data_IF_548624387931
#
_entry.id   IF_548624387931
#
_cell.length_a   1.000
_cell.length_b   1.000
_cell.length_c   1.000
_cell.angle_alpha   90.00
_cell.angle_beta   90.00
_cell.angle_gamma   90.00
#
_symmetry.space_group_name_H-M   'P 1'
#
loop_
_entity.id
_entity.type
_entity.pdbx_description
1 polymer ?
#
# COMPACT_ATOMS: atom_id res chain seq x y z
N UNK A 1 -20.76 -16.63 3.00
CA UNK A 1 -19.96 -15.94 3.37
C UNK A 1 -19.53 -15.25 1.82
N UNK A 2 -20.08 -14.44 1.67
CA UNK A 2 -19.29 -12.95 0.61
C UNK A 2 -18.73 -12.27 0.89
N UNK A 3 -17.28 -12.99 1.48
CA UNK A 3 -16.12 -11.87 1.59
C UNK A 3 -16.18 -11.43 0.79
N UNK A 4 -16.17 -10.21 0.38
CA UNK A 4 -15.49 -9.55 -0.44
C UNK A 4 -13.59 -9.21 0.05
N UNK A 5 -12.82 -10.30 -0.57
CA UNK A 5 -11.57 -10.96 -0.68
C UNK A 5 -10.75 -9.43 -0.54
N UNK A 6 -10.68 -8.97 0.16
CA UNK A 6 -9.51 -8.00 0.89
C UNK A 6 -8.32 -8.65 0.40
N UNK A 7 -7.93 -8.09 -1.42
CA UNK A 7 -6.82 -8.17 -2.04
C UNK A 7 -5.89 -6.90 -2.39
N UNK A 8 -5.14 -7.07 -3.13
CA UNK A 8 -4.33 -6.09 -3.74
C UNK A 8 -4.99 -5.32 -4.90
N UNK A 9 -5.77 -6.21 -5.61
CA UNK A 9 -6.71 -5.81 -6.94
C UNK A 9 -8.14 -4.67 -6.04
N UNK A 10 -8.66 -5.15 -5.27
CA UNK A 10 -9.48 -5.11 -4.71
C UNK A 10 -9.11 -3.60 -3.76
N UNK A 11 -8.29 -3.19 -3.24
CA UNK A 11 -7.75 -2.52 -2.81
C UNK A 11 -7.54 -0.94 -3.38
N UNK A 12 -6.10 -1.28 -4.56
CA UNK A 12 -6.64 -0.35 -5.93
C UNK A 12 -8.08 0.04 -5.98
N UNK A 13 -8.96 -0.87 -6.57
CA UNK A 13 -10.36 -0.11 -6.68
C UNK A 13 -10.86 0.26 -6.45
N UNK A 14 -10.65 0.28 -4.49
CA UNK A 14 -11.33 1.16 -3.70
C UNK A 14 -10.97 2.36 -3.38
N UNK A 15 -9.27 2.37 -3.85
CA UNK A 15 -8.55 3.57 -4.15
C UNK A 15 -8.54 4.41 -5.23
N UNK A 16 -9.05 3.87 -6.07
CA UNK A 16 -9.84 4.75 -7.30
C UNK A 16 -8.49 4.47 -8.23
N UNK A 17 -7.66 3.58 -8.69
CA UNK A 17 -6.42 3.39 -9.24
C UNK A 17 -6.54 2.05 -10.05
N UNK A 18 -5.45 1.76 -11.45
CA UNK A 18 -5.98 0.55 -11.85
C UNK A 18 -5.36 -0.22 -11.04
N UNK A 19 -6.20 -1.48 -11.15
CA UNK A 19 -5.81 -3.11 -10.27
C UNK A 19 -5.43 -3.96 -11.24
N UNK A 20 -4.65 -3.24 -12.29
CA UNK A 20 -4.19 -4.59 -13.33
C UNK A 20 -3.06 -5.25 -12.73
N UNK A 21 -2.27 -6.92 -12.88
CA UNK A 21 -1.42 -6.97 -11.89
C UNK A 21 -0.20 -6.37 -12.53
N UNK A 22 0.16 -6.12 -13.70
CA UNK A 22 1.45 -5.05 -14.44
C UNK A 22 1.01 -3.58 -13.58
N UNK A 23 -0.25 -3.37 -13.71
CA UNK A 23 -0.45 -1.97 -12.73
C UNK A 23 0.37 -1.48 -11.31
N UNK A 24 -0.40 -2.27 -10.99
CA UNK A 24 0.08 -2.97 -9.49
C UNK A 24 1.17 -2.80 -9.27
N UNK A 25 2.18 -3.48 -10.25
CA UNK A 25 3.46 -4.02 -9.68
C UNK A 25 4.25 -2.56 -10.21
N UNK A 26 4.03 -1.73 -11.64
CA UNK A 26 4.45 -0.55 -11.77
C UNK A 26 4.35 0.38 -11.28
N UNK A 27 3.08 0.69 -10.16
CA UNK A 27 2.69 1.82 -8.89
C UNK A 27 4.07 1.52 -8.22
N UNK A 28 4.16 -0.09 -8.12
CA UNK A 28 4.94 0.01 -6.28
C UNK A 28 6.11 0.23 -6.48
N UNK A 29 6.76 -0.28 -7.94
CA UNK A 29 8.16 0.32 -8.40
C UNK A 29 8.26 1.58 -8.63
N UNK A 30 7.17 2.27 -8.87
CA UNK A 30 7.47 4.01 -10.03
C UNK A 30 7.40 4.95 -8.20
N UNK A 31 6.42 4.15 -7.21
CA UNK A 31 6.37 4.95 -6.19
C UNK A 31 6.97 4.77 -4.86
N UNK A 32 8.53 4.18 -4.89
CA UNK A 32 8.56 3.26 -3.17
C UNK A 32 8.78 4.47 -2.68
N UNK A 33 9.12 4.51 -1.04
CA UNK A 33 8.74 5.34 0.10
C UNK A 33 9.78 4.96 0.97
N UNK A 34 10.95 5.88 1.68
CA UNK A 34 11.66 6.33 2.25
C UNK A 34 11.07 5.47 3.68
N UNK A 35 12.27 4.63 4.14
CA UNK A 35 12.00 4.02 5.22
C UNK A 35 10.68 4.70 6.53
N UNK A 36 11.22 6.20 6.64
CA UNK A 36 10.31 7.09 7.55
C UNK A 36 9.26 7.98 7.20
N UNK A 37 8.42 7.41 5.83
CA UNK A 37 7.81 7.66 5.48
C UNK A 37 6.42 7.27 5.87
N UNK A 38 5.27 6.71 6.03
CA UNK A 38 4.10 6.34 6.76
C UNK A 38 3.82 6.94 5.00
N UNK A 39 2.79 5.15 4.70
CA UNK A 39 1.94 4.95 3.71
C UNK A 39 0.74 5.83 3.40
N UNK A 40 -0.21 5.98 4.35
CA UNK A 40 -1.03 7.33 4.62
C UNK A 40 -0.76 8.63 4.61
N UNK A 41 1.05 8.93 5.11
CA UNK A 41 1.21 10.08 4.40
C UNK A 41 2.10 10.33 2.91
N UNK A 42 1.95 9.01 2.24
CA UNK A 42 2.54 9.30 0.81
C UNK A 42 2.07 10.89 0.00
N UNK A 43 2.71 11.57 -0.83
CA UNK A 43 2.09 12.34 -1.16
C UNK A 43 1.61 11.97 -2.78
N UNK A 44 1.55 10.71 -3.14
CA UNK A 44 1.05 10.43 -4.45
C UNK A 44 -1.12 10.08 -4.04
N UNK A 45 -1.11 10.36 -2.55
CA UNK A 45 -2.53 9.79 -2.10
C UNK A 45 -3.04 11.41 -2.02
N UNK A 46 -4.59 11.04 -2.49
CA UNK A 46 -4.97 12.38 -2.17
C UNK A 46 -5.97 12.26 -0.73
N UNK A 47 -6.24 13.57 -0.44
CA UNK A 47 -6.95 12.83 1.22
C UNK A 47 -7.95 12.14 1.20
N UNK A 48 -8.80 11.65 0.76
CA UNK A 48 -9.61 10.75 0.51
C UNK A 48 -8.86 9.05 0.63
N UNK A 49 -8.13 9.27 -0.42
CA UNK A 49 -7.28 7.75 -0.02
C UNK A 49 -6.35 7.95 1.46
N UNK A 50 -5.69 8.75 1.79
CA UNK A 50 -4.86 8.80 2.83
C UNK A 50 -5.93 8.84 4.00
N UNK A 51 -6.91 9.22 4.51
CA UNK A 51 -7.83 8.99 5.09
C UNK A 51 -7.92 7.20 5.02
N UNK A 52 -8.85 6.61 4.03
CA UNK A 52 -8.77 5.48 3.91
C UNK A 52 -7.87 4.52 4.06
N UNK A 53 -7.03 4.66 4.01
CA UNK A 53 -5.96 4.28 4.00
C UNK A 53 -4.98 4.20 5.66
N UNK A 54 -5.51 5.16 6.54
CA UNK A 54 -5.32 5.25 7.72
C UNK A 54 -6.78 4.57 8.65
N UNK A 55 -7.46 4.98 8.06
CA UNK A 55 -8.88 3.84 8.76
C UNK A 55 -8.67 2.33 8.36
N UNK A 56 -8.11 2.19 7.35
CA UNK A 56 -7.74 0.31 6.82
C UNK A 56 -6.56 0.17 7.83
N UNK A 57 -5.52 1.06 7.81
CA UNK A 57 -4.52 0.06 8.71
C UNK A 57 -4.83 -0.18 9.96
N UNK A 58 -5.70 -0.18 10.87
CA UNK A 58 -6.14 -0.25 12.32
C UNK A 58 -6.42 -1.85 12.22
N UNK A 59 -5.84 -2.36 13.36
CA UNK A 59 -5.49 -3.81 13.05
C UNK A 59 -6.88 -4.44 13.09
N UNK A 60 -7.91 -4.18 13.78
CA UNK A 60 -9.00 -4.88 13.67
C UNK A 60 -10.21 -4.74 12.72
N UNK A 61 -9.18 -3.50 11.48
CA UNK A 61 -9.58 -3.25 9.34
C UNK A 61 -9.80 -4.53 8.78
N UNK A 62 -10.66 -5.01 7.99
CA UNK A 62 -10.67 -5.99 6.73
C UNK A 62 -9.68 -5.61 5.97
N UNK A 63 -8.83 -4.64 5.66
CA UNK A 63 -7.76 -4.36 4.83
C UNK A 63 -6.66 -4.20 5.77
N UNK A 64 -6.41 -4.33 6.74
CA UNK A 64 -5.38 -4.33 7.31
C UNK A 64 -3.96 -5.23 7.02
N UNK A 65 -4.53 -6.46 6.83
CA UNK A 65 -3.07 -7.17 5.71
C UNK A 65 -3.01 -6.72 4.64
N UNK A 66 -4.03 -6.51 3.67
CA UNK A 66 -2.87 -5.84 2.30
C UNK A 66 -2.93 -4.90 1.98
N UNK A 67 -3.06 -3.83 3.15
CA UNK A 67 -2.30 -2.04 3.45
C UNK A 67 -1.00 -2.45 4.00
N UNK A 68 -0.74 -3.37 4.65
CA UNK A 68 0.42 -4.03 5.38
C UNK A 68 1.33 -4.28 4.57
N UNK A 69 0.57 -5.04 3.34
CA UNK A 69 1.63 -5.76 2.39
C UNK A 69 2.14 -4.52 1.38
N UNK A 70 0.92 -3.75 0.69
CA UNK A 70 1.40 -2.36 -0.01
C UNK A 70 2.23 -1.63 0.87
N UNK A 71 2.42 -1.49 2.09
CA UNK A 71 3.07 -0.56 2.39
C UNK A 71 4.89 -1.40 2.96
N UNK A 72 4.51 -2.84 2.91
CA UNK A 72 6.26 -3.45 2.83
C UNK A 72 6.70 -3.52 1.41
N UNK A 73 5.37 -3.42 0.60
CA UNK A 73 6.29 -3.50 -1.16
C UNK A 73 6.71 -2.37 -1.73
N UNK A 74 5.81 -0.65 -1.16
CA UNK A 74 6.44 0.08 -1.13
C UNK A 74 7.53 0.53 -0.62
N UNK A 75 8.07 0.04 0.31
CA UNK A 75 8.95 0.12 0.98
C UNK A 75 10.49 -0.71 1.05
N UNK A 76 10.36 -1.45 -0.06
CA UNK A 76 11.07 -2.26 -0.56
C UNK A 76 12.38 -2.32 -0.55
N UNK A 77 12.74 -1.10 -1.77
CA UNK A 77 13.74 -0.38 -2.00
C UNK A 77 14.97 -0.01 -1.03
N UNK A 78 13.64 0.47 0.32
CA UNK A 78 14.65 1.39 1.54
C UNK A 78 14.81 0.32 2.95
N UNK A 79 14.13 -1.35 2.42
CA UNK A 79 14.33 -2.51 3.26
C UNK A 79 15.68 -2.65 2.33
N UNK A 80 16.02 -2.97 1.32
CA UNK A 80 17.14 -3.24 0.37
C UNK A 80 17.79 -2.54 0.73
N UNK A 81 18.03 -1.37 0.81
CA UNK A 81 19.03 -0.51 1.32
C UNK A 81 19.76 -0.57 2.68
N UNK A 82 18.67 -0.64 3.41
CA UNK A 82 18.98 -0.91 5.01
C UNK A 82 19.65 -2.34 5.56
N UNK A 83 19.36 -3.39 4.25
CA UNK A 83 19.97 -4.77 4.67
C UNK A 83 21.14 -4.86 3.62
N UNK A 84 21.79 -4.10 2.60
CA UNK A 84 22.93 -3.65 2.31
C UNK A 84 23.77 -3.06 2.70
N UNK A 85 23.65 -1.98 3.69
CA UNK A 85 24.39 -1.59 4.84
C UNK A 85 24.88 -2.00 6.17
N UNK A 86 24.08 -3.11 6.25
CA UNK A 86 24.39 -4.36 7.59
C UNK A 86 25.70 -5.39 7.63
#
# INVERSE_FOLDING_TARGET
MDTTESCMTNLFLQLGLPAGKDDIARFIREHQLPEALLISEAPFWNDGQRQFIREEWREDADWAIVVDELNEALHADAVAARVAQG
#
